data_IF_834467591234
#
_entry.id   IF_834467591234
#
_cell.length_a   1.000
_cell.length_b   1.000
_cell.length_c   1.000
_cell.angle_alpha   90.00
_cell.angle_beta   90.00
_cell.angle_gamma   90.00
#
_symmetry.space_group_name_H-M   'P 1'
#
loop_
_entity.id
_entity.type
_entity.pdbx_description
1 polymer ?
#
# COMPACT_ATOMS: atom_id res chain seq x y z
N UNK A 1 30.37 4.73 -0.53
CA UNK A 1 29.87 6.07 -0.04
C UNK A 1 29.40 5.87 1.35
N UNK A 2 29.70 5.86 2.36
CA UNK A 2 28.90 5.76 3.78
C UNK A 2 27.41 6.31 3.82
N UNK A 3 26.56 6.10 3.27
CA UNK A 3 25.50 7.14 2.70
C UNK A 3 24.88 7.73 4.46
N UNK A 4 24.82 6.80 5.44
CA UNK A 4 24.27 7.00 6.90
C UNK A 4 25.56 7.30 7.45
N UNK A 5 25.87 8.29 8.57
CA UNK A 5 26.84 8.39 9.76
C UNK A 5 26.79 7.45 10.57
N UNK A 6 25.89 7.03 11.52
CA UNK A 6 24.97 6.24 11.87
C UNK A 6 23.23 5.76 11.79
N UNK A 7 23.04 4.26 12.35
CA UNK A 7 22.58 3.92 11.79
C UNK A 7 21.65 3.21 13.35
N UNK A 8 20.62 3.49 13.63
CA UNK A 8 19.84 2.72 15.32
C UNK A 8 18.40 1.93 14.75
N UNK A 9 18.29 0.80 15.15
CA UNK A 9 17.04 0.33 15.21
C UNK A 9 16.22 -0.03 16.46
N UNK A 10 15.40 0.11 16.78
CA UNK A 10 14.50 -0.15 17.37
C UNK A 10 12.89 -0.79 17.84
N UNK A 11 12.88 -2.51 18.11
CA UNK A 11 11.93 -2.56 18.12
C UNK A 11 11.50 -3.12 19.53
N UNK A 12 10.27 -4.06 19.75
CA UNK A 12 10.09 -4.70 20.95
C UNK A 12 10.61 -6.46 20.68
N UNK A 13 10.58 -6.96 19.55
CA UNK A 13 10.60 -7.96 19.00
C UNK A 13 12.50 -8.64 19.05
N UNK A 14 12.83 -8.69 20.30
CA UNK A 14 14.29 -9.48 19.81
C UNK A 14 15.22 -10.07 18.84
N UNK A 15 13.90 -10.79 18.13
CA UNK A 15 14.29 -11.96 17.20
C UNK A 15 14.73 -11.11 16.08
N UNK A 16 13.69 -9.92 15.49
CA UNK A 16 14.16 -9.11 14.64
C UNK A 16 15.89 -8.31 15.01
N UNK A 17 15.68 -8.32 16.18
CA UNK A 17 17.21 -6.98 16.51
C UNK A 17 18.07 -7.71 16.26
N UNK A 18 18.37 -9.30 16.79
CA UNK A 18 19.58 -10.22 16.12
C UNK A 18 19.82 -10.57 14.92
N UNK A 19 18.52 -10.50 13.88
CA UNK A 19 18.76 -11.05 12.83
C UNK A 19 19.49 -10.07 12.51
N UNK A 20 18.92 -8.66 12.58
CA UNK A 20 19.19 -7.15 11.87
C UNK A 20 20.95 -7.30 12.06
N UNK A 21 21.36 -7.36 13.49
CA UNK A 21 22.46 -7.27 14.21
C UNK A 21 23.62 -8.49 13.26
N UNK A 22 22.89 -9.27 13.46
CA UNK A 22 23.96 -10.57 12.78
C UNK A 22 24.22 -10.18 10.78
N UNK A 23 22.71 -9.70 10.07
CA UNK A 23 22.91 -9.27 8.73
C UNK A 23 24.11 -7.94 8.95
N UNK A 24 23.89 -7.19 9.63
CA UNK A 24 24.70 -5.95 9.93
C UNK A 24 26.53 -6.45 10.48
N UNK A 25 27.08 -7.29 10.99
CA UNK A 25 28.40 -8.08 11.17
C UNK A 25 28.70 -8.94 9.94
N UNK A 26 27.58 -9.66 8.89
CA UNK A 26 27.87 -9.88 8.01
C UNK A 26 28.27 -8.99 6.56
N UNK A 27 27.75 -8.11 6.84
CA UNK A 27 28.00 -6.90 5.76
C UNK A 27 29.27 -6.05 6.19
N UNK A 28 29.34 -6.20 7.15
CA UNK A 28 30.59 -5.45 7.74
C UNK A 28 29.82 -3.95 7.79
N UNK A 29 28.56 -4.21 8.24
CA UNK A 29 28.48 -1.98 8.59
C UNK A 29 28.47 -2.02 10.52
N UNK A 30 29.54 -1.43 10.30
CA UNK A 30 30.19 -0.82 11.81
C UNK A 30 29.42 0.19 12.00
N UNK A 31 28.94 0.55 12.03
CA UNK A 31 27.77 2.16 12.67
C UNK A 31 26.39 1.59 12.57
N UNK A 32 26.01 0.66 13.19
CA UNK A 32 24.50 0.17 13.28
C UNK A 32 24.54 -0.36 14.91
N UNK A 33 23.32 0.18 15.18
CA UNK A 33 23.05 -0.51 16.73
C UNK A 33 21.66 -0.83 17.10
N UNK A 34 21.51 -1.94 17.54
CA UNK A 34 19.86 -2.29 17.87
C UNK A 34 19.36 -2.26 19.07
N UNK A 35 18.42 -1.68 19.51
CA UNK A 35 18.06 -1.16 20.35
C UNK A 35 16.57 -2.18 21.39
N UNK A 36 16.58 -2.94 21.57
CA UNK A 36 15.38 -3.63 22.70
C UNK A 36 14.61 -2.33 22.94
N UNK A 37 12.93 -2.16 22.56
CA UNK A 37 12.91 -0.75 23.30
C UNK A 37 11.13 -1.09 22.83
N UNK A 38 10.43 -1.10 23.72
CA UNK A 38 9.01 -0.71 23.23
C UNK A 38 8.45 0.75 23.90
N UNK A 39 8.19 1.05 22.69
CA UNK A 39 7.64 2.32 22.26
C UNK A 39 6.63 3.27 22.88
N UNK A 40 5.81 1.82 23.67
CA UNK A 40 4.99 2.80 24.96
C UNK A 40 5.47 3.44 25.83
N UNK A 41 6.92 3.38 26.01
CA UNK A 41 7.55 3.51 27.03
C UNK A 41 8.65 4.47 26.70
N UNK A 42 8.80 5.87 27.48
CA UNK A 42 9.41 6.61 27.32
C UNK A 42 11.20 6.34 26.67
N UNK A 43 12.20 7.39 25.64
CA UNK A 43 12.94 7.24 25.55
C UNK A 43 14.08 7.38 26.54
N UNK A 44 14.65 6.57 26.89
CA UNK A 44 16.30 7.27 27.68
C UNK A 44 17.00 8.61 27.00
N UNK A 45 17.53 9.24 28.03
CA UNK A 45 17.57 10.60 27.22
C UNK A 45 18.94 10.48 26.49
N UNK A 46 19.61 9.51 26.04
CA UNK A 46 20.40 8.87 25.28
C UNK A 46 20.17 9.71 23.82
N UNK A 47 19.00 9.15 23.69
CA UNK A 47 18.43 8.86 22.29
C UNK A 47 17.27 10.28 22.04
N UNK A 48 17.37 10.95 22.59
CA UNK A 48 16.38 12.22 22.54
C UNK A 48 17.28 13.06 21.87
N UNK A 49 16.57 13.57 20.76
CA UNK A 49 16.99 14.92 19.94
C UNK A 49 18.47 14.46 19.74
N UNK A 50 18.80 13.55 18.76
CA UNK A 50 19.71 12.83 18.54
C UNK A 50 20.06 12.42 16.55
N UNK A 51 18.86 12.34 16.06
CA UNK A 51 18.72 12.00 14.71
C UNK A 51 17.93 13.04 13.71
N UNK A 52 18.33 12.52 12.33
CA UNK A 52 18.70 13.92 11.54
C UNK A 52 17.11 13.20 10.64
N UNK A 53 17.24 11.87 10.31
CA UNK A 53 16.13 10.87 10.09
C UNK A 53 15.67 9.69 10.61
N UNK A 54 14.03 9.69 10.62
CA UNK A 54 13.24 8.93 11.53
C UNK A 54 12.62 7.83 10.18
N UNK A 55 12.89 6.70 10.17
CA UNK A 55 11.80 5.89 8.83
C UNK A 55 10.77 5.17 10.40
N UNK A 56 9.72 4.71 9.77
CA UNK A 56 8.42 3.99 10.78
C UNK A 56 7.74 3.24 10.05
N UNK A 57 7.38 2.56 10.15
CA UNK A 57 6.53 1.61 9.84
C UNK A 57 5.14 1.34 10.77
N UNK A 58 4.20 2.37 11.53
CA UNK A 58 3.51 1.81 12.62
C UNK A 58 2.26 0.89 12.45
N UNK A 59 1.41 0.51 13.66
CA UNK A 59 0.58 0.08 13.90
C UNK A 59 -1.01 0.74 13.16
N UNK A 60 -1.44 0.07 12.06
CA UNK A 60 -2.15 0.85 11.42
C UNK A 60 -3.15 1.38 12.05
N UNK A 61 -3.32 1.82 13.27
CA UNK A 61 -4.37 2.44 13.95
C UNK A 61 -3.97 3.90 14.42
N UNK A 62 -4.90 4.77 14.80
CA UNK A 62 -4.71 6.15 14.84
C UNK A 62 -3.60 6.52 16.43
N UNK A 63 -3.99 5.51 17.26
CA UNK A 63 -3.27 5.21 18.49
C UNK A 63 -1.63 5.19 18.27
N UNK A 64 -1.71 4.18 17.82
CA UNK A 64 -0.27 3.25 16.98
C UNK A 64 0.05 4.19 16.41
N UNK A 65 -0.08 4.73 15.40
CA UNK A 65 0.53 6.30 14.20
C UNK A 65 0.57 7.25 15.35
N UNK A 66 -0.24 7.57 16.20
CA UNK A 66 0.17 9.16 17.16
C UNK A 66 1.91 8.62 18.08
N UNK A 67 1.25 7.44 18.52
CA UNK A 67 2.50 6.64 19.20
C UNK A 67 3.86 6.91 18.75
N UNK A 68 3.96 6.80 17.43
CA UNK A 68 5.07 6.81 16.75
C UNK A 68 6.01 7.74 16.02
N UNK A 69 4.59 8.52 15.37
CA UNK A 69 4.72 10.20 15.81
C UNK A 69 5.49 11.09 16.78
N UNK A 70 5.19 10.44 18.33
CA UNK A 70 5.72 11.36 19.46
C UNK A 70 7.15 10.37 19.51
N UNK A 71 6.73 9.50 19.52
CA UNK A 71 8.53 8.98 19.28
C UNK A 71 9.54 10.14 18.70
N UNK A 72 8.86 9.80 16.92
CA UNK A 72 9.98 10.16 16.16
C UNK A 72 10.24 11.63 16.31
N UNK A 73 9.30 12.45 16.86
CA UNK A 73 9.64 14.03 17.53
C UNK A 73 10.53 14.20 18.86
N UNK A 74 10.33 12.64 19.20
CA UNK A 74 11.65 12.84 20.55
C UNK A 74 12.76 13.07 19.82
N UNK A 75 13.00 11.62 18.84
CA UNK A 75 14.65 11.25 18.65
C UNK A 75 14.76 12.34 18.09
N UNK A 76 14.40 13.21 16.98
CA UNK A 76 14.82 14.36 15.42
C UNK A 76 15.65 15.03 17.12
N UNK A 77 16.51 15.75 16.22
CA UNK A 77 16.72 16.75 16.15
C UNK A 77 16.03 18.10 16.46
N UNK A 78 15.37 18.49 17.32
CA UNK A 78 14.55 20.00 17.05
C UNK A 78 15.21 21.03 18.39
N UNK A 79 16.87 20.59 19.22
CA UNK A 79 17.57 21.52 18.66
C UNK A 79 18.71 21.35 19.07
N UNK A 80 19.82 22.58 18.77
CA UNK A 80 20.90 22.33 19.33
C UNK A 80 22.16 23.72 20.36
N UNK A 81 22.43 23.37 20.85
CA UNK A 81 23.31 24.35 22.20
C UNK A 81 24.60 24.45 21.50
N UNK A 82 24.31 26.71 21.31
CA UNK A 82 25.97 26.85 20.74
C UNK A 82 26.59 28.06 21.33
N UNK A 83 27.56 27.61 22.22
CA UNK A 83 27.64 28.66 23.37
C UNK A 83 26.52 29.28 24.40
N UNK A 84 26.07 28.05 24.93
CA UNK A 84 25.08 28.33 25.55
C UNK A 84 23.71 28.86 25.39
N UNK A 85 23.65 29.09 23.95
CA UNK A 85 22.69 29.62 23.46
C UNK A 85 21.34 28.70 22.75
N UNK A 86 20.51 28.10 22.92
CA UNK A 86 19.40 26.95 22.31
C UNK A 86 19.60 28.10 21.24
N UNK A 87 19.04 26.78 20.19
CA UNK A 87 18.89 27.36 18.49
C UNK A 87 17.80 26.07 18.03
N UNK A 88 16.48 26.48 17.63
CA UNK A 88 15.66 25.53 17.39
C UNK A 88 16.01 24.85 15.81
N UNK A 89 16.41 23.64 15.81
CA UNK A 89 16.10 23.29 14.85
C UNK A 89 14.78 22.49 13.78
N UNK A 90 14.25 22.96 12.61
CA UNK A 90 13.23 21.97 11.84
C UNK A 90 13.65 21.15 10.72
N UNK A 91 12.98 20.98 10.03
CA UNK A 91 13.06 20.49 8.64
C UNK A 91 13.49 19.16 8.75
N UNK A 92 13.46 18.49 9.80
CA UNK A 92 14.54 16.77 10.19
C UNK A 92 13.43 16.24 9.29
N UNK A 93 13.83 15.32 8.71
CA UNK A 93 13.18 13.93 8.00
C UNK A 93 12.36 12.72 8.88
N UNK A 94 10.96 12.62 8.27
CA UNK A 94 10.56 11.05 8.72
C UNK A 94 9.96 10.88 7.83
N UNK A 95 10.47 9.78 7.09
CA UNK A 95 9.21 8.40 6.08
C UNK A 95 8.45 7.76 6.82
N UNK A 96 7.32 7.96 6.79
CA UNK A 96 6.02 7.13 7.55
C UNK A 96 5.49 6.69 6.36
N UNK A 97 5.48 4.71 6.36
CA UNK A 97 4.87 4.24 5.59
C UNK A 97 3.61 3.94 6.39
N UNK A 98 2.68 4.07 5.49
CA UNK A 98 0.78 3.89 6.52
C UNK A 98 -0.11 3.44 5.30
N UNK A 99 -0.95 2.92 5.84
CA UNK A 99 -2.57 2.04 4.70
C UNK A 99 -2.85 2.81 4.43
N UNK A 100 -3.58 2.50 3.13
CA UNK A 100 -4.55 3.73 2.65
C UNK A 100 -5.77 2.98 3.71
N UNK A 101 -6.52 4.03 4.05
CA UNK A 101 -7.94 3.64 4.96
C UNK A 101 -8.84 4.69 4.01
N UNK A 102 -10.47 4.68 4.30
CA UNK A 102 -11.43 5.36 3.95
C UNK A 102 -11.57 6.74 4.07
N UNK A 103 -11.39 7.87 3.35
CA UNK A 103 -10.93 9.17 3.31
C UNK A 103 -11.39 9.58 4.78
N UNK A 104 -12.32 9.89 5.58
CA UNK A 104 -12.58 9.63 7.07
C UNK A 104 -11.47 9.39 8.17
N UNK A 105 -11.33 8.18 8.00
CA UNK A 105 -9.93 8.07 8.83
C UNK A 105 -8.67 8.81 8.30
N UNK A 106 -8.54 8.74 6.72
CA UNK A 106 -7.01 9.50 6.18
C UNK A 106 -7.14 11.03 6.67
N UNK A 107 -8.20 11.68 6.69
CA UNK A 107 -8.43 12.85 7.58
C UNK A 107 -7.50 12.42 8.49
N UNK A 108 -8.10 11.98 9.93
CA UNK A 108 -7.88 11.51 11.25
C UNK A 108 -6.38 11.25 11.24
N UNK A 109 -5.61 10.83 10.40
CA UNK A 109 -4.24 9.77 9.88
C UNK A 109 -3.20 11.83 9.63
N UNK A 110 -4.15 12.09 8.95
CA UNK A 110 -3.68 13.98 8.41
C UNK A 110 -3.37 14.91 9.82
N UNK A 111 -4.56 15.25 10.82
CA UNK A 111 -4.27 15.62 11.76
C UNK A 111 -3.22 15.31 12.34
N UNK A 112 -3.15 13.69 13.17
CA UNK A 112 -2.02 13.68 13.78
C UNK A 112 -1.00 13.71 13.15
N UNK A 113 -0.71 13.56 11.94
CA UNK A 113 0.98 14.13 11.50
C UNK A 113 0.93 15.76 12.26
N UNK A 114 0.25 16.41 11.50
CA UNK A 114 -0.39 17.88 12.03
C UNK A 114 -0.13 18.32 13.69
N UNK A 115 -0.58 17.60 14.40
CA UNK A 115 -0.72 17.89 15.54
C UNK A 115 0.98 17.05 16.20
N UNK A 116 1.51 16.19 16.03
CA UNK A 116 2.62 15.44 16.47
C UNK A 116 4.02 17.00 15.71
N UNK A 117 3.57 17.86 14.79
CA UNK A 117 4.44 18.85 14.42
C UNK A 117 5.29 18.48 13.21
N UNK A 118 4.47 17.99 12.19
CA UNK A 118 5.00 17.22 10.58
C UNK A 118 4.15 17.83 9.96
N UNK A 119 4.74 18.33 9.00
CA UNK A 119 4.01 18.67 7.73
C UNK A 119 4.29 17.20 6.73
N UNK A 120 3.03 17.24 6.02
CA UNK A 120 3.00 16.44 4.66
C UNK A 120 3.83 17.13 3.29
N UNK A 121 5.09 16.80 3.17
CA UNK A 121 6.09 17.36 2.02
C UNK A 121 5.53 16.92 0.59
N UNK A 122 5.26 15.22 0.61
CA UNK A 122 4.97 14.58 -0.28
C UNK A 122 4.25 13.25 0.23
N UNK A 123 3.61 12.16 -0.44
CA UNK A 123 2.46 11.09 -0.17
C UNK A 123 3.13 10.11 -1.82
N UNK A 124 3.56 9.14 -1.65
CA UNK A 124 3.49 8.28 -2.88
C UNK A 124 2.67 7.09 -2.22
N UNK A 125 1.39 7.20 -3.15
CA UNK A 125 0.56 6.14 -3.38
C UNK A 125 1.25 4.48 -3.20
N UNK A 126 0.72 3.67 -2.95
CA UNK A 126 1.38 2.07 -3.04
C UNK A 126 3.00 1.87 -3.07
N UNK A 127 3.58 2.66 -2.45
CA UNK A 127 4.97 2.65 -2.57
C UNK A 127 5.21 0.90 -1.88
N UNK A 128 5.06 0.81 -0.49
CA UNK A 128 5.03 -0.52 -0.21
C UNK A 128 4.57 -1.47 -0.39
N UNK A 129 5.07 -2.90 -0.91
CA UNK A 129 4.25 -4.37 -0.94
C UNK A 129 5.14 -4.93 0.17
N UNK A 130 3.59 -5.27 0.69
CA UNK A 130 4.12 -6.87 1.41
C UNK A 130 3.72 -8.00 1.59
N UNK A 131 4.61 -9.07 1.80
CA UNK A 131 4.63 -10.09 1.37
C UNK A 131 3.44 -11.29 2.53
N UNK A 132 2.66 -11.78 2.69
CA UNK A 132 1.60 -12.29 3.21
C UNK A 132 0.75 -11.57 4.05
N UNK A 133 0.56 -10.58 4.08
CA UNK A 133 -0.64 -9.60 4.59
C UNK A 133 -1.86 -10.10 4.20
N UNK A 134 -2.34 -10.18 4.91
CA UNK A 134 -4.01 -10.33 4.21
C UNK A 134 -4.74 -9.01 3.91
N UNK A 135 -5.67 -8.78 2.60
CA UNK A 135 -6.24 -7.83 2.33
C UNK A 135 -5.95 -6.21 2.35
N UNK A 136 -6.15 -6.24 3.81
CA UNK A 136 -6.20 -5.08 4.67
C UNK A 136 -4.32 -4.40 5.17
N UNK A 137 -3.07 -5.06 4.23
CA UNK A 137 -1.94 -4.60 4.23
C UNK A 137 -0.87 -5.04 3.44
N UNK A 138 -1.73 -5.15 2.24
CA UNK A 138 -0.73 -5.87 1.21
C UNK A 138 0.14 -4.35 0.82
N UNK A 139 -0.47 -3.06 0.59
CA UNK A 139 0.27 -2.35 0.29
C UNK A 139 0.14 -0.69 1.42
N UNK A 140 0.61 -0.25 1.12
CA UNK A 140 0.84 1.29 1.96
C UNK A 140 1.39 2.59 1.16
N UNK A 141 0.87 3.58 1.29
CA UNK A 141 1.63 4.37 0.89
C UNK A 141 3.16 4.93 1.68
N UNK A 142 4.09 5.63 0.77
CA UNK A 142 4.98 6.65 1.68
C UNK A 142 4.83 8.15 1.46
N UNK A 143 4.98 8.44 3.42
CA UNK A 143 4.87 9.65 3.52
C UNK A 143 6.00 10.27 3.51
N UNK A 144 6.31 10.94 2.32
CA UNK A 144 7.74 12.23 3.56
C UNK A 144 7.17 13.07 4.16
N UNK A 145 7.86 12.98 5.27
CA UNK A 145 7.39 14.24 6.08
C UNK A 145 8.12 15.21 6.55
N UNK A 146 7.90 16.40 7.08
CA UNK A 146 9.17 17.16 7.45
C UNK A 146 8.78 17.95 9.07
N UNK A 147 9.83 17.81 9.94
CA UNK A 147 9.45 18.41 11.49
C UNK A 147 9.37 19.95 11.24
N UNK A 148 8.82 20.75 11.88
CA UNK A 148 8.42 22.16 12.19
C UNK A 148 8.98 22.36 13.55
N UNK A 149 8.45 23.90 13.76
CA UNK A 149 8.84 24.30 15.07
C UNK A 149 7.60 23.79 15.88
N UNK A 150 7.44 22.74 16.72
CA UNK A 150 6.06 22.40 17.67
C UNK A 150 5.83 23.85 18.54
N UNK A 151 4.87 24.68 17.99
CA UNK A 151 4.05 25.47 18.77
C UNK A 151 3.97 25.36 20.10
N UNK A 152 4.31 24.75 20.90
CA UNK A 152 4.39 24.40 22.66
C UNK A 152 3.04 23.79 22.94
N UNK A 153 3.39 22.74 23.32
CA UNK A 153 2.97 21.74 23.78
C UNK A 153 1.25 22.36 24.96
N UNK A 154 0.67 22.30 23.77
CA UNK A 154 -0.89 22.58 24.06
C UNK A 154 -1.66 21.88 24.01
N UNK A 155 -1.56 20.64 23.53
CA UNK A 155 -2.14 19.70 23.07
C UNK A 155 -1.47 18.85 24.16
N UNK A 156 -1.83 18.95 25.32
CA UNK A 156 -1.57 18.13 26.50
C UNK A 156 -1.80 16.61 26.00
N UNK A 157 -1.14 15.32 25.10
CA UNK A 157 -1.09 14.71 24.64
C UNK A 157 -1.23 13.01 25.49
N UNK A 158 -2.57 13.24 25.96
CA UNK A 158 -3.07 12.50 27.23
C UNK A 158 -3.05 11.17 26.20
N UNK A 159 -2.06 10.51 26.21
CA UNK A 159 -2.21 8.68 25.39
C UNK A 159 -3.19 8.28 26.15
N UNK A 160 -4.43 7.88 25.88
CA UNK A 160 -5.36 6.87 26.80
C UNK A 160 -4.28 5.50 26.34
N UNK A 161 -4.24 4.50 26.99
CA UNK A 161 -3.40 3.62 27.09
C UNK A 161 -4.68 2.68 26.41
N UNK A 162 -4.91 3.03 25.30
CA UNK A 162 -5.79 1.93 24.41
C UNK A 162 -4.94 1.04 23.01
N UNK A 163 -5.72 -0.03 22.95
CA UNK A 163 -4.89 -0.65 21.64
C UNK A 163 -4.35 -0.38 20.72
N UNK A 164 -2.84 -0.68 20.34
CA UNK A 164 -2.27 -0.02 19.80
C UNK A 164 -2.52 -1.10 17.97
N UNK A 165 -2.87 -2.38 18.01
CA UNK A 165 -2.54 -2.91 17.30
C UNK A 165 -3.93 -3.32 16.51
N UNK A 166 -4.43 -3.56 15.90
CA UNK A 166 -5.80 -3.65 15.05
C UNK A 166 -6.64 -4.91 15.28
N UNK A 167 -5.40 -5.90 16.02
CA UNK A 167 -5.67 -6.87 16.61
C UNK A 167 -6.23 -6.99 17.87
N UNK A 168 -6.48 -5.51 18.62
CA UNK A 168 -6.75 -5.30 19.70
C UNK A 168 -8.10 -4.75 19.87
N UNK A 169 -8.24 -3.96 18.78
CA UNK A 169 -9.36 -2.53 18.58
C UNK A 169 -10.23 -3.57 18.43
N UNK A 170 -10.08 -4.81 18.43
CA UNK A 170 -11.49 -5.66 17.96
C UNK A 170 -12.86 -5.86 18.78
N UNK A 171 -13.16 -4.84 19.18
CA UNK A 171 -14.41 -4.99 19.77
C UNK A 171 -15.31 -3.21 19.33
N UNK A 172 -15.76 -3.09 18.14
CA UNK A 172 -16.19 -2.47 17.67
C UNK A 172 -16.86 -2.40 15.91
N UNK A 173 -17.83 -2.66 15.64
CA UNK A 173 -18.70 -2.79 14.60
C UNK A 173 -17.63 -2.51 13.10
N UNK A 174 -17.18 -4.05 12.86
CA UNK A 174 -16.77 -3.79 11.41
C UNK A 174 -17.58 -3.44 10.14
N UNK A 175 -17.49 -2.30 9.36
CA UNK A 175 -17.60 -2.62 8.48
C UNK A 175 -16.02 -2.82 8.00
N UNK A 176 -15.90 -3.98 7.43
CA UNK A 176 -14.62 -3.93 6.60
C UNK A 176 -14.53 -3.44 5.34
N UNK A 177 -13.61 -2.71 5.13
CA UNK A 177 -13.41 -2.02 3.51
C UNK A 177 -13.45 -3.25 2.72
N UNK A 178 -14.87 -3.75 2.13
CA UNK A 178 -15.10 -4.64 1.26
C UNK A 178 -14.89 -3.69 0.08
N UNK A 179 -13.97 -3.76 -0.62
CA UNK A 179 -13.64 -3.07 -2.22
C UNK A 179 -15.00 -3.24 -2.68
N UNK A 180 -15.66 -2.44 -2.89
CA UNK A 180 -17.02 -2.33 -4.00
C UNK A 180 -17.01 -3.31 -5.61
N UNK A 181 -15.77 -3.36 -5.54
CA UNK A 181 -15.29 -4.47 -6.88
C UNK A 181 -13.74 -4.93 -7.30
N UNK A 182 -13.24 -5.02 -7.92
CA UNK A 182 -11.78 -5.79 -8.77
C UNK A 182 -11.63 -5.50 -10.12
N UNK A 183 -11.26 -4.61 -10.24
CA UNK A 183 -10.79 -4.29 -12.02
C UNK A 183 -9.76 -5.06 -12.22
N UNK A 184 -9.71 -5.75 -13.31
CA UNK A 184 -9.09 -6.34 -14.14
C UNK A 184 -8.94 -6.07 -15.81
N UNK A 185 -7.75 -5.48 -16.16
CA UNK A 185 -7.37 -4.64 -17.45
C UNK A 185 -6.25 -5.61 -18.10
N UNK A 186 -6.28 -6.30 -19.08
CA UNK A 186 -5.50 -7.57 -19.47
C UNK A 186 -5.44 -6.92 -21.06
N UNK A 187 -4.20 -7.35 -21.71
CA UNK A 187 -3.90 -7.41 -23.12
C UNK A 187 -3.49 -8.47 -23.41
N UNK A 188 -3.75 -9.15 -24.48
CA UNK A 188 -3.01 -10.23 -24.95
C UNK A 188 -2.51 -10.24 -26.89
N UNK A 189 -1.66 -10.49 -27.10
CA UNK A 189 -0.53 -10.82 -27.99
C UNK A 189 -0.85 -12.10 -28.89
N UNK A 190 -0.53 -11.91 -30.02
CA UNK A 190 -0.72 -13.33 -30.96
C UNK A 190 0.35 -13.22 -32.20
N UNK A 191 0.81 -14.21 -32.33
CA UNK A 191 1.73 -14.60 -33.80
C UNK A 191 0.55 -14.96 -34.47
N UNK A 192 0.15 -13.74 -35.27
CA UNK A 192 -1.34 -14.03 -36.23
C UNK A 192 -2.65 -13.92 -36.71
N UNK A 193 -3.30 -14.07 -37.21
CA UNK A 193 -4.55 -13.06 -37.06
C UNK A 193 -6.10 -14.42 -36.99
N UNK A 194 -5.29 -15.84 -37.25
CA UNK A 194 -6.23 -17.15 -37.08
C UNK A 194 -7.50 -17.24 -36.36
N UNK A 195 -7.15 -16.84 -34.96
CA UNK A 195 -8.10 -16.94 -34.02
C UNK A 195 -8.57 -15.73 -34.26
N UNK A 196 -8.42 -14.45 -34.52
CA UNK A 196 -9.34 -13.05 -34.05
C UNK A 196 -9.29 -12.73 -35.18
N UNK A 197 -9.82 -13.53 -36.40
CA UNK A 197 -10.69 -13.29 -37.51
C UNK A 197 -12.14 -14.07 -37.38
N UNK A 198 -11.91 -15.10 -36.39
CA UNK A 198 -13.19 -15.56 -35.58
C UNK A 198 -13.94 -15.01 -34.67
N UNK A 199 -14.85 -13.96 -35.16
CA UNK A 199 -15.36 -12.88 -34.37
C UNK A 199 -16.25 -14.02 -33.36
N UNK A 200 -17.40 -15.30 -34.22
CA UNK A 200 -17.87 -16.01 -33.13
C UNK A 200 -17.23 -16.67 -32.12
N UNK A 201 -16.03 -17.32 -32.63
CA UNK A 201 -15.16 -18.04 -31.57
C UNK A 201 -15.07 -17.23 -30.17
N UNK A 202 -14.34 -15.99 -30.73
CA UNK A 202 -14.01 -15.01 -29.21
C UNK A 202 -15.45 -14.53 -29.00
N UNK A 203 -16.19 -14.08 -29.17
CA UNK A 203 -17.89 -14.03 -28.25
C UNK A 203 -17.93 -15.39 -27.66
N UNK A 204 -17.31 -16.29 -27.89
CA UNK A 204 -18.57 -17.93 -27.48
C UNK A 204 -17.12 -18.05 -26.11
N UNK A 205 -16.30 -18.15 -26.61
CA UNK A 205 -14.86 -18.00 -25.45
C UNK A 205 -14.82 -16.68 -24.20
N UNK A 206 -15.27 -15.75 -24.41
CA UNK A 206 -15.27 -14.54 -23.71
C UNK A 206 -16.98 -15.26 -22.88
N UNK A 207 -18.32 -15.34 -22.99
CA UNK A 207 -19.23 -16.01 -22.47
C UNK A 207 -18.98 -16.67 -21.57
N UNK A 208 -18.50 -18.15 -22.57
CA UNK A 208 -18.50 -19.52 -21.33
C UNK A 208 -17.09 -19.21 -20.36
N UNK A 209 -15.78 -17.99 -20.60
CA UNK A 209 -15.27 -17.92 -19.27
C UNK A 209 -15.87 -17.09 -18.20
N UNK A 210 -16.61 -16.29 -18.74
CA UNK A 210 -17.69 -15.24 -17.71
C UNK A 210 -18.56 -16.47 -16.73
N UNK A 211 -19.19 -17.03 -17.23
CA UNK A 211 -20.32 -18.55 -16.76
C UNK A 211 -19.11 -19.32 -16.41
N UNK A 212 -18.13 -20.17 -16.62
CA UNK A 212 -17.31 -21.18 -15.78
C UNK A 212 -16.66 -19.99 -14.33
N UNK A 213 -16.61 -19.48 -14.49
CA UNK A 213 -16.46 -18.20 -13.73
C UNK A 213 -17.55 -18.04 -12.28
N UNK A 214 -18.44 -18.19 -12.69
CA UNK A 214 -20.01 -18.45 -11.81
C UNK A 214 -20.43 -16.69 -11.23
N UNK A 215 -20.38 -15.94 -13.15
CA UNK A 215 -20.80 -14.91 -12.81
C UNK A 215 -21.87 -15.01 -13.85
N UNK A 216 -22.75 -14.05 -13.20
CA UNK A 216 -24.12 -14.15 -13.86
C UNK A 216 -24.24 -12.62 -14.78
N UNK A 217 -24.78 -13.15 -15.88
CA UNK A 217 -24.74 -12.19 -16.63
C UNK A 217 -26.24 -11.81 -17.38
N UNK A 218 -26.58 -10.44 -16.97
CA UNK A 218 -27.88 -9.84 -17.38
C UNK A 218 -28.19 -9.69 -18.88
N UNK A 219 -27.18 -9.39 -19.71
CA UNK A 219 -27.45 -8.75 -20.54
C UNK A 219 -25.68 -8.34 -21.30
N UNK A 220 -26.04 -8.86 -22.88
CA UNK A 220 -24.50 -9.35 -23.68
C UNK A 220 -24.94 -7.88 -24.83
N UNK A 221 -23.96 -7.09 -25.38
CA UNK A 221 -23.92 -6.50 -26.50
C UNK A 221 -22.79 -6.73 -27.33
N UNK A 222 -22.98 -7.19 -28.13
CA UNK A 222 -21.86 -7.28 -29.40
C UNK A 222 -21.50 -6.45 -30.65
N UNK A 223 -20.79 -6.56 -31.37
CA UNK A 223 -20.44 -5.79 -32.76
C UNK A 223 -19.22 -6.32 -33.22
N UNK A 224 -19.57 -6.54 -34.60
CA UNK A 224 -19.21 -7.29 -35.54
C UNK A 224 -18.45 -6.17 -36.59
N UNK A 225 -16.99 -5.93 -36.59
CA UNK A 225 -16.90 -4.52 -37.20
C UNK A 225 -16.30 -4.80 -38.42
N UNK A 226 -16.19 -4.39 -39.82
CA UNK A 226 -15.68 -4.75 -41.11
C UNK A 226 -14.20 -3.66 -41.65
N UNK A 227 -13.57 -4.46 -42.42
CA UNK A 227 -13.81 -5.53 -42.53
C UNK A 227 -13.51 -6.64 -41.38
N UNK A 228 -12.45 -6.44 -40.61
CA UNK A 228 -12.41 -7.00 -39.29
C UNK A 228 -12.58 -6.62 -37.78
N UNK A 229 -12.83 -7.10 -36.39
CA UNK A 229 -12.35 -6.92 -35.17
C UNK A 229 -13.72 -7.47 -34.60
N UNK A 230 -13.82 -7.01 -33.37
CA UNK A 230 -15.15 -7.35 -32.30
C UNK A 230 -14.92 -6.81 -31.48
N UNK A 231 -15.88 -6.28 -30.74
CA UNK A 231 -16.15 -5.81 -29.36
C UNK A 231 -17.60 -6.55 -28.48
N UNK A 232 -17.17 -7.11 -27.46
CA UNK A 232 -18.35 -7.19 -26.81
C UNK A 232 -18.54 -6.92 -25.00
N UNK A 233 -19.78 -6.48 -24.86
CA UNK A 233 -19.69 -5.89 -23.11
C UNK A 233 -20.63 -6.23 -22.64
N UNK A 234 -20.07 -7.45 -21.96
CA UNK A 234 -21.58 -8.47 -20.66
C UNK A 234 -21.96 -7.15 -19.32
N UNK A 235 -23.16 -6.99 -19.58
CA UNK A 235 -23.84 -6.01 -18.02
C UNK A 235 -24.28 -7.85 -17.02
N UNK A 236 -22.86 -7.94 -15.78
CA UNK A 236 -22.97 -8.38 -15.11
C UNK A 236 -24.30 -8.23 -14.21
N UNK A 237 -24.46 -8.87 -12.93
CA UNK A 237 -25.54 -8.49 -12.00
C UNK A 237 -25.18 -7.45 -11.02
N UNK A 238 -23.57 -7.13 -11.23
CA UNK A 238 -23.58 -6.08 -9.93
C UNK A 238 -22.08 -5.15 -10.56
N UNK A 239 -21.71 -5.59 -11.98
CA UNK A 239 -20.99 -5.05 -12.73
C UNK A 239 -20.66 -5.26 -14.29
N UNK A 240 -19.35 -5.31 -15.13
CA UNK A 240 -19.34 -5.43 -16.10
C UNK A 240 -18.24 -6.04 -16.58
N UNK A 241 -18.36 -6.82 -17.92
CA UNK A 241 -16.88 -7.40 -18.51
C UNK A 241 -17.32 -6.86 -19.81
N UNK A 242 -15.99 -6.62 -20.61
CA UNK A 242 -15.81 -6.10 -22.21
C UNK A 242 -14.47 -6.74 -22.89
N UNK A 243 -14.40 -6.93 -23.71
CA UNK A 243 -13.52 -7.59 -24.79
C UNK A 243 -13.41 -6.34 -25.61
N UNK A 244 -11.93 -6.23 -26.80
CA UNK A 244 -12.17 -5.69 -28.25
C UNK A 244 -11.08 -6.47 -28.48
N UNK A 245 -11.02 -6.57 -30.01
CA UNK A 245 -9.76 -7.31 -30.99
C UNK A 245 -9.60 -6.31 -32.15
N UNK A 246 -8.49 -6.49 -32.28
CA UNK A 246 -7.77 -5.79 -33.61
C UNK A 246 -7.13 -6.62 -34.21
N UNK A 247 -7.40 -7.59 -35.38
CA UNK A 247 -6.80 -8.31 -35.67
C UNK A 247 -5.87 -8.18 -36.77
N UNK A 248 -5.64 -6.39 -36.76
CA UNK A 248 -4.58 -6.46 -37.91
C UNK A 248 -3.27 -5.87 -36.72
N UNK A 249 -3.30 -5.96 -35.76
CA UNK A 249 -2.60 -5.88 -34.61
C UNK A 249 -2.04 -7.35 -34.02
N UNK A 250 -2.60 -8.33 -34.16
CA UNK A 250 -2.42 -9.43 -33.14
C UNK A 250 -2.87 -9.17 -31.72
N UNK A 251 -4.03 -8.59 -31.45
CA UNK A 251 -4.30 -7.99 -30.02
C UNK A 251 -5.23 -7.98 -29.72
N UNK A 252 -5.59 -8.35 -27.80
CA UNK A 252 -6.88 -8.30 -27.73
C UNK A 252 -6.95 -7.27 -26.61
N UNK A 253 -7.94 -6.68 -26.06
CA UNK A 253 -7.79 -5.87 -24.89
C UNK A 253 -9.40 -6.40 -24.28
N UNK A 254 -8.69 -6.63 -23.32
CA UNK A 254 -9.70 -7.19 -21.62
C UNK A 254 -9.79 -6.21 -20.54
N UNK A 255 -11.25 -5.95 -20.75
CA UNK A 255 -11.59 -4.93 -18.93
C UNK A 255 -12.63 -5.72 -18.40
N UNK A 256 -12.41 -5.99 -17.13
CA UNK A 256 -13.22 -6.84 -16.45
C UNK A 256 -13.69 -6.43 -14.58
N UNK A 257 -14.23 -5.63 -14.94
CA UNK A 257 -14.63 -5.14 -13.29
C UNK A 257 -15.44 -6.16 -13.07
N UNK A 258 -15.60 -7.04 -11.64
CA UNK A 258 -15.95 -7.79 -10.72
C UNK A 258 -16.70 -7.33 -9.39
N UNK A 259 -17.83 -7.17 -8.93
CA UNK A 259 -18.26 -7.06 -7.42
C UNK A 259 -18.50 -8.13 -6.27
N UNK A 260 -17.62 -9.11 -6.97
CA UNK A 260 -17.59 -10.59 -6.42
C UNK A 260 -15.79 -10.96 -5.98
N UNK A 261 -15.97 -12.53 -5.66
CA UNK A 261 -14.44 -12.62 -4.82
C UNK A 261 -13.65 -12.22 -5.75
N UNK A 262 -12.40 -12.02 -6.04
CA UNK A 262 -11.38 -11.65 -6.70
C UNK A 262 -10.63 -12.98 -7.63
N UNK A 263 -10.56 -14.06 -6.49
CA UNK A 263 -10.39 -15.41 -7.21
C UNK A 263 -11.94 -15.69 -8.70
N UNK A 264 -12.79 -15.05 -8.83
CA UNK A 264 -13.56 -15.35 -9.87
C UNK A 264 -13.10 -14.56 -11.11
N UNK A 265 -12.47 -13.48 -11.03
CA UNK A 265 -12.12 -12.22 -12.22
C UNK A 265 -10.76 -13.03 -12.77
N UNK A 266 -9.99 -13.90 -11.60
CA UNK A 266 -8.64 -14.45 -12.17
C UNK A 266 -8.79 -15.95 -12.83
N UNK A 267 -9.85 -16.24 -12.97
CA UNK A 267 -10.17 -17.61 -13.18
C UNK A 267 -10.93 -17.20 -14.65
N UNK A 268 -11.61 -15.86 -14.83
CA UNK A 268 -12.59 -15.71 -16.32
C UNK A 268 -11.07 -15.56 -17.35
N UNK A 269 -9.66 -14.42 -16.96
CA UNK A 269 -8.29 -14.45 -17.27
C UNK A 269 -7.82 -15.61 -17.42
N UNK A 270 -7.67 -16.66 -16.70
CA UNK A 270 -7.17 -17.96 -17.17
C UNK A 270 -7.70 -18.82 -17.88
N UNK A 271 -9.20 -18.75 -17.88
CA UNK A 271 -9.80 -19.20 -19.11
C UNK A 271 -9.97 -18.55 -20.37
N UNK A 272 -9.88 -17.28 -20.37
CA UNK A 272 -9.79 -16.45 -21.31
C UNK A 272 -8.35 -16.77 -22.38
N UNK A 273 -7.07 -17.05 -21.50
CA UNK A 273 -6.09 -17.19 -21.88
C UNK A 273 -5.58 -18.69 -22.67
N UNK A 274 -6.33 -19.66 -22.02
CA UNK A 274 -6.19 -21.14 -22.09
C UNK A 274 -7.10 -21.54 -23.43
N UNK A 275 -8.13 -20.83 -23.73
CA UNK A 275 -9.07 -20.84 -24.64
C UNK A 275 -8.41 -20.31 -25.79
N UNK A 276 -7.68 -18.77 -25.94
CA UNK A 276 -7.15 -18.06 -27.12
C UNK A 276 -5.90 -18.38 -27.31
N UNK A 277 -5.04 -18.68 -26.48
CA UNK A 277 -3.74 -19.21 -26.74
C UNK A 277 -2.84 -18.12 -26.94
N UNK A 278 -2.83 -16.90 -26.38
CA UNK A 278 -1.84 -15.60 -26.61
C UNK A 278 -0.51 -15.84 -26.63
N UNK A 279 0.50 -15.33 -27.05
CA UNK A 279 1.77 -15.51 -26.78
C UNK A 279 2.49 -15.39 -25.24
N UNK A 280 3.39 -15.97 -24.68
CA UNK A 280 3.61 -15.68 -23.47
C UNK A 280 3.99 -14.54 -23.41
N UNK A 281 3.63 -13.79 -22.03
CA UNK A 281 4.41 -13.04 -21.51
C UNK A 281 5.74 -13.22 -20.50
#
# INVERSE_FOLDING_TARGET
IKLAKNITVLDIDTRILDYLSKSAEELSINNFKVIPHDLREPFPDDLVNKYDVVIMDPPYTNEGLRLFLKRASQVLKSNININNKNYSIIGKKCLLSFGNKPPEDMQKLQFSILDHGFIINEMIPDFNHYKGASIIGQFSHLYYLQSVRNPSSTYNLSLTTGPIYTSEVKSKDKFPFVPIGYHFVGEMHFEGQKILLDNEKIHKVFLDSLISADLTILDIYHHNYQPHGFSAIAILKTSHAAIHTWPEHGYISIDIFICDEFSKGLDVIKSLKNHLNPLKS
#
